data_IF_175274057641
#
_entry.id   IF_175274057641
#
_cell.length_a   1.000
_cell.length_b   1.000
_cell.length_c   1.000
_cell.angle_alpha   90.00
_cell.angle_beta   90.00
_cell.angle_gamma   90.00
#
_symmetry.space_group_name_H-M   'P 1'
#
loop_
_entity.id
_entity.type
_entity.pdbx_description
1 polymer ?
#
# COMPACT_ATOMS: atom_id res chain seq x y z
N UNK A 1 4.29 -8.74 5.03
CA UNK A 1 3.83 -7.74 5.57
C UNK A 1 4.85 -6.73 6.15
N UNK A 2 3.97 -5.47 6.69
CA UNK A 2 4.66 -4.32 7.38
C UNK A 2 4.40 -4.42 8.86
N UNK A 3 3.05 -4.53 9.39
CA UNK A 3 3.39 -4.71 10.95
C UNK A 3 3.25 -5.92 11.63
N UNK A 4 3.27 -7.15 11.33
CA UNK A 4 3.96 -8.65 11.20
C UNK A 4 4.32 -9.09 9.56
N UNK A 5 5.17 -10.29 9.90
CA UNK A 5 5.75 -10.93 9.21
C UNK A 5 5.29 -11.04 7.39
N UNK A 6 3.77 -11.37 8.08
CA UNK A 6 2.40 -12.04 7.37
C UNK A 6 1.56 -10.73 6.89
N UNK A 7 1.36 -9.75 7.59
CA UNK A 7 -0.32 -9.02 7.42
C UNK A 7 0.54 -7.66 6.92
N UNK A 8 -0.27 -6.46 6.66
CA UNK A 8 -0.19 -5.39 5.92
C UNK A 8 -0.66 -4.51 7.51
N UNK A 9 -0.47 -3.69 7.63
CA UNK A 9 -1.33 -2.81 9.06
C UNK A 9 -2.37 -2.67 8.60
N UNK A 10 -3.22 -1.71 7.85
CA UNK A 10 -4.55 -1.44 7.68
C UNK A 10 -5.81 -2.64 7.26
N UNK A 11 -4.49 -4.17 7.30
CA UNK A 11 -5.45 -5.08 7.01
C UNK A 11 -5.55 -5.94 8.64
N UNK A 12 -4.33 -5.76 9.21
CA UNK A 12 -4.41 -6.59 10.43
C UNK A 12 -5.27 -5.73 11.64
N UNK A 13 -4.71 -4.53 11.47
CA UNK A 13 -5.58 -3.91 12.28
C UNK A 13 -7.13 -4.14 12.66
N UNK A 14 -8.03 -4.33 11.43
CA UNK A 14 -8.82 -5.25 11.37
C UNK A 14 -9.45 -5.93 10.40
N UNK A 15 -9.10 -7.21 10.56
CA UNK A 15 -9.10 -8.41 9.31
C UNK A 15 -11.00 -8.45 9.29
N UNK A 16 -11.17 -9.21 10.12
CA UNK A 16 -13.05 -9.12 10.38
C UNK A 16 -13.49 -8.24 9.25
N UNK A 17 -13.17 -6.78 9.62
CA UNK A 17 -13.76 -5.86 8.53
C UNK A 17 -13.00 -6.54 7.41
N UNK A 18 -11.89 -6.58 7.28
CA UNK A 18 -11.39 -6.78 5.66
C UNK A 18 -12.21 -7.85 5.17
N UNK A 19 -12.39 -9.16 6.05
CA UNK A 19 -13.11 -10.06 5.27
C UNK A 19 -14.34 -10.01 5.30
N UNK A 20 -14.84 -9.01 5.87
CA UNK A 20 -16.01 -8.52 4.93
C UNK A 20 -16.25 -7.62 3.74
N UNK A 21 -15.52 -7.03 3.83
CA UNK A 21 -15.17 -6.29 2.60
C UNK A 21 -15.22 -6.79 0.99
N UNK A 22 -14.39 -7.78 1.63
CA UNK A 22 -13.35 -8.80 0.48
C UNK A 22 -14.51 -10.00 -0.21
N UNK A 23 -15.59 -10.27 0.93
CA UNK A 23 -16.88 -11.01 0.68
C UNK A 23 -18.18 -10.34 0.43
N UNK A 24 -17.64 -9.15 -0.25
CA UNK A 24 -19.00 -8.01 -0.49
C UNK A 24 -19.91 -8.41 -1.62
N UNK A 25 -19.12 -8.59 -2.39
CA UNK A 25 -19.58 -8.88 -4.02
C UNK A 25 -18.88 -7.26 -4.67
N UNK A 26 -18.98 -6.33 -4.13
CA UNK A 26 -18.44 -5.24 -4.61
C UNK A 26 -17.04 -5.43 -5.55
N UNK A 27 -17.07 -5.12 -6.63
CA UNK A 27 -15.82 -4.73 -7.15
C UNK A 27 -14.55 -3.99 -6.56
N UNK A 28 -13.51 -4.59 -5.88
CA UNK A 28 -12.51 -4.01 -5.33
C UNK A 28 -11.19 -4.00 -6.01
N UNK A 29 -10.66 -2.98 -6.08
CA UNK A 29 -8.99 -2.76 -6.61
C UNK A 29 -8.04 -2.42 -5.12
N UNK A 30 -7.52 -3.87 -4.88
CA UNK A 30 -6.58 -3.51 -3.45
C UNK A 30 -4.99 -2.98 -4.69
N UNK A 31 -4.52 -2.28 -3.66
CA UNK A 31 -2.89 -1.81 -3.55
C UNK A 31 -2.33 -2.43 -2.75
N UNK A 32 -1.85 -3.73 -2.98
CA UNK A 32 -0.74 -4.37 -1.97
C UNK A 32 0.66 -3.33 -1.86
N UNK A 33 1.31 -4.00 -0.86
CA UNK A 33 2.56 -3.23 -0.45
C UNK A 33 3.82 -3.60 -1.45
N UNK A 34 3.43 -4.61 -2.49
CA UNK A 34 4.24 -4.94 -3.35
C UNK A 34 4.35 -4.00 -4.86
N UNK A 35 3.01 -3.08 -4.53
CA UNK A 35 2.52 -1.95 -5.26
C UNK A 35 3.73 -1.12 -4.90
N UNK A 36 3.09 -0.44 -3.67
CA UNK A 36 3.07 1.01 -2.76
C UNK A 36 5.08 0.83 -2.02
N UNK A 37 5.51 0.08 -2.05
CA UNK A 37 6.73 0.20 -1.81
C UNK A 37 7.38 0.54 -3.49
N UNK A 38 6.89 0.51 -4.55
CA UNK A 38 7.34 1.31 -5.90
C UNK A 38 7.59 2.82 -6.12
N UNK A 39 6.61 3.23 -4.60
CA UNK A 39 6.20 4.47 -5.10
C UNK A 39 7.39 5.21 -3.92
N UNK A 40 8.14 5.41 -4.09
CA UNK A 40 9.02 5.85 -3.00
C UNK A 40 9.16 7.42 -2.71
N UNK A 41 9.43 8.53 -2.09
CA UNK A 41 9.16 9.43 -1.63
C UNK A 41 11.27 9.97 -1.04
N UNK A 42 11.85 9.39 -3.00
CA UNK A 42 13.20 10.19 -2.48
C UNK A 42 13.57 11.50 -2.74
N UNK A 43 14.79 11.68 -2.08
CA UNK A 43 15.21 13.19 -1.84
C UNK A 43 14.72 13.90 -3.02
N UNK A 44 15.16 13.37 -4.09
CA UNK A 44 15.00 14.21 -5.54
C UNK A 44 13.42 14.78 -5.81
N UNK A 45 12.01 13.71 -5.15
CA UNK A 45 10.53 14.07 -5.74
C UNK A 45 10.59 14.89 -4.13
N UNK A 46 10.41 15.12 -3.36
CA UNK A 46 10.58 16.14 -2.12
C UNK A 46 11.37 17.06 -2.33
N UNK A 47 12.24 17.56 -2.63
CA UNK A 47 12.84 18.63 -3.26
C UNK A 47 12.14 18.97 -4.56
N UNK A 48 11.53 18.23 -5.59
CA UNK A 48 10.52 19.11 -6.72
C UNK A 48 9.31 19.52 -5.79
N UNK A 49 8.89 18.68 -4.88
CA UNK A 49 7.53 19.89 -4.60
C UNK A 49 8.00 20.91 -3.66
N UNK A 50 8.80 20.86 -3.05
CA UNK A 50 9.29 22.42 -2.45
C UNK A 50 9.68 23.46 -3.28
N UNK A 51 9.87 23.03 -4.66
CA UNK A 51 10.63 24.03 -5.63
C UNK A 51 9.29 24.93 -6.19
N UNK A 52 7.91 23.92 -6.03
CA UNK A 52 6.87 24.72 -6.81
C UNK A 52 6.74 25.55 -6.15
N UNK A 53 7.02 26.58 -4.96
CA UNK A 53 7.15 27.29 -4.05
C UNK A 53 5.78 27.34 -3.95
N UNK A 54 4.97 27.16 -3.78
CA UNK A 54 3.12 26.76 -3.51
C UNK A 54 3.26 26.42 -1.60
N UNK A 55 2.12 26.82 -1.24
CA UNK A 55 1.78 26.24 -0.05
C UNK A 55 1.37 24.87 0.65
N UNK A 56 1.35 24.34 -1.13
CA UNK A 56 0.78 23.32 -0.83
C UNK A 56 2.40 22.31 -1.24
N UNK A 57 2.47 22.56 -2.00
CA UNK A 57 4.34 22.08 -2.64
C UNK A 57 4.94 22.01 -1.21
N UNK A 58 5.03 23.06 -0.34
CA UNK A 58 5.53 23.65 0.84
C UNK A 58 5.32 22.14 2.34
N UNK A 59 3.37 22.13 2.23
CA UNK A 59 3.36 21.47 3.22
C UNK A 59 3.57 19.81 3.02
N UNK A 60 3.56 19.43 1.88
CA UNK A 60 3.56 18.13 0.96
C UNK A 60 4.80 17.85 1.14
N UNK A 61 5.95 18.54 0.78
CA UNK A 61 7.23 18.34 1.27
C UNK A 61 7.99 17.83 2.84
N UNK A 62 7.49 19.03 3.61
CA UNK A 62 7.41 18.81 4.99
C UNK A 62 6.93 17.41 5.48
N UNK A 63 5.60 16.88 4.75
CA UNK A 63 5.21 15.53 5.55
C UNK A 63 5.98 14.33 5.33
N UNK A 64 6.64 14.54 3.76
CA UNK A 64 7.13 13.54 3.40
C UNK A 64 8.74 13.38 3.69
N UNK A 65 9.48 14.45 4.05
CA UNK A 65 10.85 14.77 5.16
C UNK A 65 10.24 14.08 6.20
N UNK A 66 9.41 14.22 7.35
CA UNK A 66 9.26 13.21 8.43
C UNK A 66 8.85 11.93 8.17
N UNK A 67 8.08 11.13 7.05
CA UNK A 67 7.78 10.26 6.94
C UNK A 67 9.33 9.33 6.66
N UNK A 68 10.26 10.13 5.59
CA UNK A 68 11.36 9.34 5.40
C UNK A 68 12.19 8.97 6.68
N UNK A 69 12.37 9.48 7.70
CA UNK A 69 12.98 9.45 9.00
C UNK A 69 12.84 7.93 9.21
N UNK A 70 11.85 7.43 9.09
CA UNK A 70 11.47 6.51 9.99
C UNK A 70 11.64 5.20 8.77
N UNK A 71 11.94 5.18 7.52
CA UNK A 71 11.18 4.14 6.83
C UNK A 71 12.87 3.94 5.75
N UNK A 72 13.87 4.93 6.03
CA UNK A 72 14.61 4.31 5.21
C UNK A 72 15.78 3.49 5.92
N UNK A 73 15.72 3.93 7.28
CA UNK A 73 16.77 2.75 8.01
C UNK A 73 15.86 1.03 8.58
N UNK A 74 14.70 1.17 8.14
CA UNK A 74 13.46 0.14 8.13
C UNK A 74 13.42 -0.92 6.81
N UNK A 75 13.33 -0.24 5.95
CA UNK A 75 13.68 -0.93 4.79
C UNK A 75 15.25 -0.80 3.67
N UNK A 76 15.86 -0.25 3.80
CA UNK A 76 17.45 0.84 3.04
C UNK A 76 16.59 1.17 1.99
N UNK A 77 15.85 1.16 1.60
CA UNK A 77 14.85 2.68 0.08
C UNK A 77 15.79 3.79 -0.07
N UNK A 78 15.84 4.47 -1.02
CA UNK A 78 15.90 5.82 -1.00
C UNK A 78 14.60 6.47 -0.82
N UNK A 79 13.92 6.41 0.38
CA UNK A 79 12.75 6.90 0.28
C UNK A 79 12.11 6.17 1.48
N UNK A 80 10.88 6.64 1.67
CA UNK A 80 9.88 6.49 2.00
C UNK A 80 8.56 5.63 1.34
N UNK A 81 7.96 4.80 1.20
CA UNK A 81 6.98 3.91 0.34
C UNK A 81 5.83 4.85 0.49
N UNK A 82 5.00 6.06 -0.79
CA UNK A 82 3.53 6.27 -0.79
C UNK A 82 2.35 5.62 -0.43
N UNK A 83 2.09 4.72 0.13
CA UNK A 83 0.69 4.06 0.00
C UNK A 83 -0.31 4.13 -0.26
N UNK A 84 -1.03 5.10 0.61
CA UNK A 84 -2.80 5.97 0.52
C UNK A 84 -2.71 6.60 -1.42
N UNK A 85 -1.55 7.40 -1.61
CA UNK A 85 -1.55 8.09 -2.76
C UNK A 85 -1.55 7.51 -3.95
N UNK A 86 -1.22 6.30 -3.81
CA UNK A 86 -1.43 5.24 -4.80
C UNK A 86 -2.76 4.98 -5.77
N UNK A 87 -3.77 5.17 -4.51
CA UNK A 87 -5.33 4.81 -4.88
C UNK A 87 -5.63 6.19 -5.65
N UNK A 88 -4.97 7.33 -5.39
CA UNK A 88 -5.40 8.25 -6.53
C UNK A 88 -4.96 8.44 -7.41
N UNK A 89 -3.79 7.89 -7.93
CA UNK A 89 -3.21 7.96 -9.04
C UNK A 89 -3.39 6.66 -9.83
N UNK A 90 -4.16 5.68 -9.35
CA UNK A 90 -5.22 4.58 -10.14
C UNK A 90 -6.40 5.35 -10.29
N UNK A 91 -7.10 5.92 -9.35
CA UNK A 91 -7.76 6.61 -10.02
C UNK A 91 -7.95 7.58 -11.05
N UNK A 92 -6.84 8.28 -11.32
CA UNK A 92 -6.72 9.79 -12.28
C UNK A 92 -6.15 8.68 -13.41
N UNK A 93 -5.19 7.65 -13.15
CA UNK A 93 -4.45 7.42 -14.58
C UNK A 93 -4.16 5.85 -14.22
N UNK A 94 -5.32 5.07 -13.85
CA UNK A 94 -5.02 3.29 -14.23
C UNK A 94 -3.74 2.99 -14.88
N UNK A 95 -4.15 3.20 -16.14
CA UNK A 95 -2.62 2.60 -17.11
C UNK A 95 -1.42 2.23 -16.66
N UNK A 96 -0.95 3.74 -15.53
CA UNK A 96 0.50 3.33 -14.64
C UNK A 96 0.52 2.08 -13.72
N UNK A 97 -0.89 1.29 -13.72
CA UNK A 97 -0.41 0.07 -12.87
C UNK A 97 -1.03 -1.02 -13.85
N UNK A 98 -0.45 -1.94 -13.17
CA UNK A 98 -0.45 -3.61 -14.01
C UNK A 98 -0.65 -4.79 -12.76
N UNK A 99 -1.97 -4.94 -12.74
CA UNK A 99 -2.40 -6.30 -12.50
C UNK A 99 -3.32 -7.47 -12.71
N UNK A 100 -4.00 -7.51 -12.05
CA UNK A 100 -4.65 -9.52 -12.17
C UNK A 100 -5.94 -9.48 -11.51
N UNK A 101 -7.38 -9.63 -12.08
CA UNK A 101 -8.28 -10.35 -10.89
C UNK A 101 -8.10 -11.03 -10.42
N UNK A 102 -8.00 -11.64 -9.35
CA UNK A 102 -7.36 -12.85 -7.76
C UNK A 102 -8.71 -13.29 -7.01
N UNK A 103 -8.58 -14.55 -6.74
CA UNK A 103 -9.55 -14.34 -5.70
C UNK A 103 -8.26 -13.91 -4.28
N UNK A 104 -8.83 -13.25 -3.36
CA UNK A 104 -8.84 -12.68 -2.14
C UNK A 104 -9.37 -12.98 -0.84
N UNK A 105 -8.50 -14.00 0.03
CA UNK A 105 -9.27 -14.04 1.27
C UNK A 105 -8.70 -13.60 2.07
N UNK A 106 -9.57 -12.97 3.32
CA UNK A 106 -8.37 -12.58 4.45
C UNK A 106 -7.87 -13.59 5.22
N UNK A 107 -7.40 -13.94 6.32
CA UNK A 107 -7.09 -14.44 7.51
C UNK A 107 -7.34 -13.79 8.70
N UNK A 108 -8.58 -14.99 9.48
CA UNK A 108 -8.75 -14.05 10.44
C UNK A 108 -8.62 -14.99 11.88
N UNK A 109 -8.14 -15.88 11.62
CA UNK A 109 -8.16 -17.10 13.23
C UNK A 109 -6.86 -17.41 13.22
N UNK A 110 -5.58 -17.52 12.51
CA UNK A 110 -4.67 -18.47 12.78
C UNK A 110 -3.57 -17.33 13.54
N UNK A 111 -2.90 -18.32 14.43
CA UNK A 111 -1.88 -17.27 15.35
C UNK A 111 -0.78 -16.67 14.98
N UNK A 112 -0.35 -17.52 13.48
CA UNK A 112 0.56 -16.89 12.71
C UNK A 112 0.48 -15.82 11.31
N UNK A 113 -1.13 -15.46 11.32
CA UNK A 113 -1.12 -15.14 9.83
C UNK A 113 -2.35 -14.66 9.97
N UNK A 114 -2.76 -14.14 11.14
CA UNK A 114 -4.40 -13.27 11.26
C UNK A 114 -3.85 -11.57 10.35
N UNK A 115 -4.95 -11.49 9.75
CA UNK A 115 -4.20 -10.57 8.75
C UNK A 115 -3.74 -10.66 7.49
N UNK A 116 -3.68 -11.24 7.15
CA UNK A 116 -2.99 -11.64 5.82
C UNK A 116 -3.96 -11.71 4.64
N UNK A 117 -3.41 -11.07 3.53
CA UNK A 117 -4.53 -11.26 2.21
C UNK A 117 -4.07 -12.38 1.90
N UNK A 118 -4.23 -13.71 1.52
CA UNK A 118 -3.87 -14.59 0.71
C UNK A 118 -4.66 -14.64 -0.48
N UNK A 119 -3.72 -14.17 -1.03
CA UNK A 119 -3.93 -13.95 -2.77
C UNK A 119 -3.43 -15.06 -3.16
N UNK A 120 -4.69 -15.37 -4.76
CA UNK A 120 -4.45 -16.49 -5.84
C UNK A 120 -3.88 -16.16 -6.71
N UNK A 121 -3.10 -15.94 -6.52
CA UNK A 121 -2.46 -15.38 -7.88
C UNK A 121 -2.02 -16.22 -9.28
N UNK A 122 -2.34 -17.43 -9.20
CA UNK A 122 -1.85 -18.57 -10.43
C UNK A 122 -3.24 -19.45 -10.35
N UNK A 123 -4.24 -18.85 -9.75
CA UNK A 123 -5.17 -19.76 -9.70
C UNK A 123 -6.03 -20.93 -9.46
N UNK A 124 -5.04 -21.44 -8.30
CA UNK A 124 -4.97 -23.19 -7.96
C UNK A 124 -6.11 -23.58 -7.19
N UNK A 125 -6.99 -22.44 -6.50
CA UNK A 125 -7.90 -22.65 -5.85
C UNK A 125 -9.53 -23.31 -6.43
N UNK A 126 -9.51 -22.33 -8.11
CA UNK A 126 -10.55 -22.95 -8.67
C UNK A 126 -11.58 -22.42 -8.52
N UNK A 127 -11.46 -20.99 -7.78
CA UNK A 127 -12.43 -20.18 -6.96
C UNK A 127 -12.81 -19.00 -8.17
#
# INVERSE_FOLDING_TARGET
GNVTPTAEFNIYVDPHAADVVFKSGIPIVMMPLDVTHKALTTAKRTKAFRKLGTRVGTATADMLEFFERFDEEKYGTDGGPLHDPCVIAYLLKPKLFKGRNCNVSVETASELTMGMTVIDWWGVTKR
#
